data_IF_650517667278
#
_entry.id   IF_650517667278
#
_cell.length_a   1.000
_cell.length_b   1.000
_cell.length_c   1.000
_cell.angle_alpha   90.00
_cell.angle_beta   90.00
_cell.angle_gamma   90.00
#
_symmetry.space_group_name_H-M   'P 1'
#
loop_
_entity.id
_entity.type
_entity.pdbx_description
1 polymer ?
#
# COMPACT_ATOMS: atom_id res chain seq x y z
N UNK A 1 -14.07 35.30 -15.61
CA UNK A 1 -14.17 34.27 -16.81
C UNK A 1 -12.82 34.22 -17.30
N UNK A 2 -11.88 33.43 -17.00
CA UNK A 2 -10.48 33.64 -17.05
C UNK A 2 -10.04 32.83 -18.16
N UNK A 3 -10.87 32.86 -19.09
CA UNK A 3 -10.24 32.12 -20.64
C UNK A 3 -10.59 33.38 -21.81
N UNK A 4 -9.23 33.01 -22.45
CA UNK A 4 -9.39 34.22 -23.81
C UNK A 4 -8.58 32.80 -24.60
N UNK A 5 -9.35 32.90 -25.77
CA UNK A 5 -9.12 31.83 -26.88
C UNK A 5 -7.21 32.13 -27.54
N UNK A 6 -6.95 33.45 -27.36
CA UNK A 6 -5.30 33.57 -27.64
C UNK A 6 -4.29 33.72 -26.77
N UNK A 7 -4.68 33.70 -25.30
CA UNK A 7 -3.97 33.11 -24.36
C UNK A 7 -2.57 32.49 -24.56
N UNK A 8 -1.26 33.55 -24.89
CA UNK A 8 0.07 32.70 -24.74
C UNK A 8 1.23 33.01 -23.75
N UNK A 9 0.03 33.39 -22.85
CA UNK A 9 1.14 33.85 -21.62
C UNK A 9 0.29 33.78 -20.35
N UNK A 10 1.52 32.96 -19.65
CA UNK A 10 0.69 32.56 -17.76
C UNK A 10 0.14 33.99 -17.44
N UNK A 11 -0.30 34.96 -16.89
CA UNK A 11 -0.18 35.94 -16.27
C UNK A 11 -0.17 36.44 -14.63
N UNK A 12 -0.60 34.71 -14.18
CA UNK A 12 -0.43 34.46 -12.73
C UNK A 12 -1.90 34.72 -12.46
N UNK A 13 -3.36 35.29 -13.11
CA UNK A 13 -4.37 35.31 -12.21
C UNK A 13 -5.59 34.17 -12.31
N UNK A 14 -4.91 32.95 -12.59
CA UNK A 14 -5.58 31.71 -12.29
C UNK A 14 -4.98 30.78 -11.34
N UNK A 15 -4.18 31.96 -10.07
CA UNK A 15 -4.29 31.04 -8.89
C UNK A 15 -5.46 31.56 -8.20
N UNK A 16 -6.52 30.05 -8.43
CA UNK A 16 -6.78 29.93 -6.64
C UNK A 16 -6.49 29.54 -5.62
N UNK A 17 -7.10 30.54 -4.70
CA UNK A 17 -6.86 29.72 -3.06
C UNK A 17 -7.86 28.47 -2.97
N UNK A 18 -7.08 27.00 -2.93
CA UNK A 18 -7.82 26.14 -2.69
C UNK A 18 -8.00 26.02 -1.52
N UNK A 19 -8.89 26.54 -0.23
CA UNK A 19 -9.07 26.37 1.04
C UNK A 19 -9.74 24.53 1.16
N UNK A 20 -8.63 24.05 1.65
CA UNK A 20 -9.34 22.54 1.34
C UNK A 20 -9.74 22.36 2.85
N UNK A 21 -11.14 21.53 2.86
CA UNK A 21 -11.89 21.27 4.57
C UNK A 21 -11.09 20.43 5.04
N UNK A 22 -10.66 21.12 6.48
CA UNK A 22 -10.26 20.25 7.41
C UNK A 22 -10.67 18.70 7.31
N UNK A 23 -12.15 18.65 6.86
CA UNK A 23 -12.53 17.29 7.43
C UNK A 23 -13.87 17.28 6.08
N UNK A 24 -13.72 15.95 5.92
CA UNK A 24 -15.04 15.66 4.69
C UNK A 24 -16.00 14.67 5.11
N UNK A 25 -17.21 14.88 6.02
CA UNK A 25 -18.09 14.82 6.48
C UNK A 25 -19.43 14.35 5.21
N UNK A 26 -19.90 13.06 4.85
CA UNK A 26 -21.04 12.80 4.58
C UNK A 26 -21.99 12.38 5.48
N UNK A 27 -22.88 13.15 5.95
CA UNK A 27 -23.87 12.85 6.56
C UNK A 27 -25.71 12.85 6.52
N UNK A 28 -26.05 12.22 6.96
CA UNK A 28 -27.92 11.99 6.38
C UNK A 28 -28.13 13.54 6.97
N UNK A 29 -29.80 13.90 7.22
CA UNK A 29 -30.30 14.89 7.97
C UNK A 29 -30.32 15.13 8.94
N UNK A 30 -29.83 13.49 9.87
CA UNK A 30 -29.89 13.76 10.97
C UNK A 30 -28.42 13.87 11.83
N UNK A 31 -27.64 14.42 11.23
CA UNK A 31 -26.15 14.01 11.45
C UNK A 31 -25.27 12.68 11.05
N UNK A 32 -26.46 11.44 10.77
CA UNK A 32 -25.39 9.97 10.74
C UNK A 32 -24.48 10.13 9.54
N UNK A 33 -23.18 9.02 9.73
CA UNK A 33 -22.44 8.93 8.70
C UNK A 33 -23.21 8.20 7.60
N UNK A 34 -22.83 8.52 6.42
CA UNK A 34 -23.37 7.81 5.30
C UNK A 34 -22.65 6.75 4.26
N UNK A 35 -20.92 7.57 4.83
CA UNK A 35 -20.06 6.59 3.98
C UNK A 35 -19.38 5.75 4.90
N UNK A 36 -18.89 4.62 4.59
CA UNK A 36 -17.84 4.15 5.28
C UNK A 36 -16.86 4.04 4.85
N UNK A 37 -15.51 3.88 5.95
CA UNK A 37 -13.74 4.00 5.64
C UNK A 37 -13.57 3.23 6.08
N UNK A 38 -14.18 2.07 6.89
CA UNK A 38 -13.68 0.75 7.85
C UNK A 38 -12.26 0.23 6.98
N UNK A 39 -13.18 -0.50 5.31
CA UNK A 39 -12.65 -1.38 4.48
C UNK A 39 -11.55 -0.71 3.94
N UNK A 40 -11.45 0.70 3.67
CA UNK A 40 -10.21 1.27 3.29
C UNK A 40 -8.91 1.55 4.32
N UNK A 41 -9.59 1.80 5.45
CA UNK A 41 -8.72 1.75 6.67
C UNK A 41 -8.32 0.35 7.36
N UNK A 42 -8.75 -0.56 6.57
CA UNK A 42 -8.35 -2.11 7.45
C UNK A 42 -6.94 -2.13 6.21
N UNK A 43 -7.03 -1.54 5.23
CA UNK A 43 -6.53 -2.33 4.11
C UNK A 43 -4.57 -1.46 4.21
N UNK A 44 -5.47 -0.12 4.97
CA UNK A 44 -4.19 0.42 4.67
C UNK A 44 -2.87 -0.05 5.93
N UNK A 45 -3.69 -0.18 7.30
CA UNK A 45 -2.94 -0.73 8.20
C UNK A 45 -2.49 -2.07 7.95
N UNK A 46 -2.99 -2.98 7.04
CA UNK A 46 -2.55 -4.05 6.65
C UNK A 46 -1.38 -4.02 5.75
N UNK A 47 -1.07 -3.16 5.18
CA UNK A 47 -0.29 -2.81 3.82
C UNK A 47 1.04 -2.00 4.99
N UNK A 48 0.99 -1.29 6.19
CA UNK A 48 1.86 -0.31 7.37
C UNK A 48 2.35 -1.81 7.90
N UNK A 49 1.62 -2.83 8.25
CA UNK A 49 2.42 -3.93 8.93
C UNK A 49 3.36 -4.84 8.40
N UNK A 50 2.30 -5.14 7.04
CA UNK A 50 3.34 -6.09 5.92
C UNK A 50 4.50 -5.69 5.57
N UNK A 51 4.33 -3.81 5.43
CA UNK A 51 5.54 -2.77 5.26
C UNK A 51 6.83 -3.06 6.61
N UNK A 52 6.02 -3.35 7.81
CA UNK A 52 7.12 -3.22 8.71
C UNK A 52 7.68 -4.57 8.97
N UNK A 53 7.12 -5.52 8.23
CA UNK A 53 7.75 -6.93 8.72
C UNK A 53 8.36 -6.97 7.44
N UNK A 54 8.35 -6.63 6.14
CA UNK A 54 8.91 -6.76 5.10
C UNK A 54 10.42 -5.85 5.07
N UNK A 55 10.42 -4.52 6.25
CA UNK A 55 11.26 -3.63 6.00
C UNK A 55 12.70 -4.43 7.26
N UNK A 56 12.42 -5.85 8.26
CA UNK A 56 13.04 -6.32 9.08
C UNK A 56 14.44 -6.93 8.41
N UNK A 57 13.82 -7.30 7.24
CA UNK A 57 14.96 -8.11 6.25
C UNK A 57 16.23 -7.25 6.27
N UNK A 58 16.04 -5.91 5.97
CA UNK A 58 16.99 -4.90 6.11
C UNK A 58 17.96 -5.06 6.78
N UNK A 59 17.80 -5.75 8.18
CA UNK A 59 18.75 -5.85 9.34
C UNK A 59 19.28 -7.42 8.76
N UNK A 60 20.85 -7.49 8.61
CA UNK A 60 21.55 -8.77 8.23
C UNK A 60 20.79 -10.01 8.96
N UNK A 61 20.83 -10.86 8.70
CA UNK A 61 20.47 -11.99 9.42
C UNK A 61 19.37 -12.27 10.16
N UNK A 62 18.27 -11.55 9.71
CA UNK A 62 16.77 -11.27 9.96
C UNK A 62 16.11 -12.13 9.04
N UNK A 63 15.49 -13.22 8.85
CA UNK A 63 14.46 -14.09 7.63
C UNK A 63 13.11 -13.96 7.93
N UNK A 64 12.74 -13.33 6.32
CA UNK A 64 11.09 -13.67 6.60
C UNK A 64 10.73 -14.76 6.27
N UNK A 65 9.58 -15.20 6.84
CA UNK A 65 8.64 -16.50 5.88
C UNK A 65 7.73 -15.95 4.76
N UNK A 66 7.71 -16.57 3.81
CA UNK A 66 7.20 -16.66 2.74
C UNK A 66 5.63 -16.96 3.36
N UNK A 67 5.10 -17.87 4.07
CA UNK A 67 4.11 -18.55 4.43
C UNK A 67 3.50 -17.01 5.28
N UNK A 68 3.88 -16.62 6.15
CA UNK A 68 3.55 -15.21 6.80
C UNK A 68 3.08 -14.38 5.32
N UNK A 69 4.27 -13.67 4.84
CA UNK A 69 3.66 -12.76 3.78
C UNK A 69 2.23 -13.25 2.80
N UNK A 70 2.51 -14.61 2.12
CA UNK A 70 1.12 -14.67 1.75
C UNK A 70 0.02 -14.46 2.24
N UNK A 71 -0.04 -15.01 3.69
CA UNK A 71 -1.36 -15.31 4.64
C UNK A 71 -1.73 -13.12 5.12
N UNK A 72 -0.80 -13.05 5.46
CA UNK A 72 -0.85 -10.80 5.31
C UNK A 72 -1.81 -10.53 4.37
N UNK A 73 -0.90 -11.07 2.75
CA UNK A 73 -1.66 -10.50 1.79
C UNK A 73 -3.00 -10.93 1.35
N UNK A 74 -3.27 -12.16 1.79
CA UNK A 74 -4.78 -12.90 1.72
C UNK A 74 -5.53 -12.72 2.75
N UNK A 75 -4.86 -11.83 3.71
CA UNK A 75 -5.77 -12.02 5.33
C UNK A 75 -6.18 -13.38 5.67
N UNK A 76 -5.70 -14.36 4.94
CA UNK A 76 -5.73 -15.83 5.77
C UNK A 76 -4.43 -16.59 6.44
N UNK A 77 -4.88 -16.64 7.87
CA UNK A 77 -4.26 -17.05 8.90
C UNK A 77 -3.02 -16.53 9.10
N UNK A 78 -3.65 -14.92 9.14
CA UNK A 78 -2.83 -13.87 10.21
C UNK A 78 -3.28 -13.29 11.00
N UNK A 79 -2.72 -13.52 12.32
CA UNK A 79 -3.27 -12.06 13.26
C UNK A 79 -2.53 -11.07 13.18
N UNK A 80 -3.18 -9.95 12.81
CA UNK A 80 -2.97 -8.48 13.09
C UNK A 80 -3.03 -7.86 14.46
N UNK A 81 -1.95 -6.61 14.24
CA UNK A 81 -1.94 -5.57 15.49
C UNK A 81 -2.86 -4.80 15.18
N UNK A 82 -4.32 -4.68 15.81
CA UNK A 82 -5.68 -4.17 16.14
C UNK A 82 -5.39 -3.02 16.80
N UNK A 83 -4.05 -1.87 17.19
CA UNK A 83 -3.73 -0.98 17.95
C UNK A 83 -5.40 0.51 17.67
N UNK A 84 -5.97 0.22 16.14
CA UNK A 84 -6.89 1.30 15.86
C UNK A 84 -8.09 0.54 15.58
N UNK A 85 -8.39 -0.63 16.45
CA UNK A 85 -9.76 -1.69 16.80
C UNK A 85 -10.58 -1.10 15.47
N UNK A 86 -9.76 -1.72 14.00
CA UNK A 86 -10.40 -1.99 12.96
C UNK A 86 -10.87 -3.05 12.86
N UNK A 87 -10.72 -4.06 13.68
CA UNK A 87 -11.13 -5.81 13.40
C UNK A 87 -10.53 -6.35 11.92
N UNK A 88 -9.21 -5.82 11.98
CA UNK A 88 -8.86 -6.58 10.66
C UNK A 88 -9.08 -7.62 10.64
N UNK A 89 -8.16 -8.99 11.77
CA UNK A 89 -7.90 -10.28 11.75
C UNK A 89 -9.69 -10.77 11.53
N UNK A 90 -9.34 -11.80 10.84
CA UNK A 90 -10.60 -12.38 9.92
C UNK A 90 -11.88 -11.42 9.41
N UNK A 91 -11.23 -10.60 8.96
CA UNK A 91 -12.63 -9.55 8.15
C UNK A 91 -12.50 -9.91 7.01
N UNK A 92 -13.57 -9.60 6.00
CA UNK A 92 -13.97 -10.03 4.36
C UNK A 92 -12.18 -9.41 4.17
N UNK A 93 -11.84 -8.54 4.34
CA UNK A 93 -10.81 -7.38 3.59
C UNK A 93 -9.10 -7.93 3.35
N UNK A 94 -8.94 -7.95 1.98
CA UNK A 94 -7.54 -8.12 1.93
C UNK A 94 -6.87 -7.11 0.57
N UNK A 95 -5.70 -7.74 0.26
CA UNK A 95 -4.69 -6.94 -0.70
C UNK A 95 -4.74 -7.68 -1.83
N UNK A 96 -4.77 -8.58 -1.23
CA UNK A 96 -4.75 -9.40 -2.70
C UNK A 96 -5.81 -9.56 -3.62
N UNK A 97 -7.22 -9.51 -2.97
CA UNK A 97 -8.70 -9.76 -4.26
C UNK A 97 -8.34 -8.79 -4.59
N UNK A 98 -7.80 -7.14 -4.39
CA UNK A 98 -7.98 -5.96 -4.41
C UNK A 98 -6.78 -5.05 -5.46
N UNK A 99 -5.56 -6.20 -5.78
CA UNK A 99 -4.41 -6.08 -6.36
C UNK A 99 -5.37 -6.47 -7.68
N UNK A 100 -5.25 -4.86 -8.49
CA UNK A 100 -5.96 -4.86 -10.00
C UNK A 100 -7.04 -5.93 -10.17
N UNK A 101 -8.16 -6.07 -9.01
CA UNK A 101 -9.58 -6.61 -8.77
C UNK A 101 -9.26 -8.14 -8.76
N UNK A 102 -8.06 -8.49 -8.19
CA UNK A 102 -7.79 -10.08 -8.26
C UNK A 102 -7.13 -10.89 -9.10
N UNK A 103 -6.83 -9.80 -10.30
CA UNK A 103 -6.54 -10.41 -11.17
C UNK A 103 -5.05 -11.19 -11.16
N UNK A 104 -5.23 -12.64 -11.56
CA UNK A 104 -4.06 -13.28 -11.12
C UNK A 104 -2.23 -13.37 -11.72
N UNK A 105 -3.02 -12.75 -12.84
CA UNK A 105 -1.07 -12.35 -13.21
C UNK A 105 -0.66 -11.61 -12.49
N UNK A 106 -0.67 -10.52 -12.10
CA UNK A 106 -1.32 -9.63 -11.22
C UNK A 106 -0.73 -9.79 -9.87
N UNK A 107 -1.46 -10.62 -9.27
CA UNK A 107 -1.33 -11.17 -7.35
C UNK A 107 0.14 -12.41 -7.46
N UNK A 108 -0.10 -12.90 -8.83
CA UNK A 108 0.89 -14.42 -9.22
C UNK A 108 2.62 -13.49 -9.15
N UNK A 109 2.85 -12.11 -9.30
CA UNK A 109 4.09 -11.14 -9.71
C UNK A 109 4.43 -10.72 -8.09
N UNK A 110 3.43 -10.48 -6.99
CA UNK A 110 3.18 -10.14 -5.93
C UNK A 110 3.86 -11.14 -4.94
N UNK A 111 3.04 -12.11 -4.77
CA UNK A 111 3.39 -13.56 -4.16
C UNK A 111 5.27 -14.03 -4.71
N UNK A 112 5.27 -14.02 -6.20
CA UNK A 112 6.80 -13.74 -6.36
C UNK A 112 7.77 -13.18 -6.08
N UNK A 113 7.51 -12.07 -5.77
CA UNK A 113 8.20 -10.94 -4.65
C UNK A 113 8.24 -11.65 -2.98
N UNK A 114 6.92 -12.07 -2.45
CA UNK A 114 7.05 -12.61 -1.28
C UNK A 114 8.08 -13.42 -0.98
N UNK A 115 7.93 -14.65 -1.93
CA UNK A 115 8.55 -15.52 -2.13
C UNK A 115 9.97 -15.30 -2.55
N UNK A 116 10.41 -14.53 -3.16
CA UNK A 116 12.00 -13.91 -3.23
C UNK A 116 12.41 -13.26 -2.43
N UNK A 117 12.06 -12.59 -1.20
CA UNK A 117 12.43 -11.77 -0.48
C UNK A 117 12.44 -12.62 1.06
N UNK A 118 11.67 -13.87 1.05
CA UNK A 118 11.94 -15.02 1.78
C UNK A 118 12.92 -15.40 1.54
N UNK A 119 13.04 -16.07 0.26
CA UNK A 119 14.71 -16.31 -0.20
C UNK A 119 16.01 -15.87 0.45
N UNK A 120 15.71 -14.96 0.06
CA UNK A 120 16.95 -13.95 -0.11
C UNK A 120 17.54 -13.24 1.07
N UNK A 121 16.36 -13.17 2.32
CA UNK A 121 17.06 -12.81 3.31
C UNK A 121 17.08 -14.19 4.40
N UNK A 122 16.93 -15.12 4.23
CA UNK A 122 17.45 -16.36 4.55
C UNK A 122 18.66 -16.50 4.43
N UNK A 123 19.62 -16.16 3.42
CA UNK A 123 20.88 -16.25 3.11
C UNK A 123 21.90 -15.11 3.56
N UNK A 124 20.60 -14.07 4.18
CA UNK A 124 21.95 -12.88 4.69
C UNK A 124 22.50 -13.92 6.31
N UNK A 125 23.46 -13.38 7.09
CA UNK A 125 24.04 -13.32 7.53
C UNK A 125 24.12 -11.88 9.05
N UNK A 126 24.46 -12.18 10.04
CA UNK A 126 23.79 -11.11 11.10
C UNK A 126 25.48 -10.51 10.99
N UNK A 127 25.10 -8.75 10.74
CA UNK A 127 25.90 -8.27 10.25
C UNK A 127 26.99 -7.99 9.69
N UNK A 128 26.83 -8.77 8.38
CA UNK A 128 27.22 -8.81 6.99
C UNK A 128 26.52 -7.58 6.35
N UNK A 129 27.01 -7.27 5.62
CA UNK A 129 26.42 -6.50 4.45
C UNK A 129 27.67 -6.03 2.97
N UNK A 130 27.39 -7.39 2.79
CA UNK A 130 27.98 -7.26 1.39
C UNK A 130 27.35 -8.13 -0.28
N UNK A 131 26.10 -7.53 0.10
CA UNK A 131 25.02 -6.61 -1.09
C UNK A 131 25.69 -6.24 -1.75
N UNK A 132 25.78 -6.32 -3.60
CA UNK A 132 26.93 -5.52 -4.25
C UNK A 132 25.77 -6.18 -5.97
N UNK A 133 26.94 -5.66 -6.76
CA UNK A 133 26.50 -6.05 -8.21
C UNK A 133 26.55 -7.10 -8.79
N UNK A 134 25.67 -7.91 -9.24
CA UNK A 134 25.54 -9.43 -8.99
C UNK A 134 25.34 -10.24 -7.83
N UNK A 135 25.40 -9.77 -6.94
CA UNK A 135 25.67 -10.58 -5.83
C UNK A 135 23.69 -9.88 -4.32
N UNK A 136 23.01 -11.01 -4.23
CA UNK A 136 22.42 -10.58 -3.58
C UNK A 136 22.65 -10.16 -1.88
N UNK A 137 22.11 -9.90 -1.10
CA UNK A 137 22.85 -9.33 0.11
C UNK A 137 21.99 -7.87 0.81
N UNK A 138 22.56 -7.62 1.81
CA UNK A 138 22.29 -6.23 2.37
C UNK A 138 22.98 -5.06 2.15
N UNK A 139 22.65 -4.35 1.83
CA UNK A 139 23.86 -2.72 0.92
C UNK A 139 23.51 -1.72 1.97
N UNK A 140 24.60 -1.26 2.47
CA UNK A 140 24.79 -0.41 3.36
C UNK A 140 24.53 0.98 2.82
N UNK A 141 23.53 2.13 2.91
CA UNK A 141 23.55 3.33 2.60
C UNK A 141 24.90 4.13 2.27
N UNK A 142 24.87 4.75 1.41
CA UNK A 142 26.36 5.57 1.04
C UNK A 142 26.04 6.97 1.24
N UNK A 143 24.83 7.29 1.72
CA UNK A 143 24.12 8.35 2.36
C UNK A 143 23.96 8.91 3.59
N UNK A 144 23.08 7.38 3.91
CA UNK A 144 22.88 7.45 5.49
C UNK A 144 23.51 6.08 5.82
N UNK A 145 24.57 6.25 6.80
CA UNK A 145 24.82 4.96 7.42
C UNK A 145 24.18 4.57 8.43
N UNK A 146 22.82 5.00 8.71
CA UNK A 146 22.13 4.00 9.51
C UNK A 146 20.92 3.60 8.64
N UNK A 147 20.67 3.19 7.66
CA UNK A 147 19.95 2.44 6.50
C UNK A 147 21.01 1.49 5.88
N UNK A 148 20.09 0.40 5.66
CA UNK A 148 20.14 -0.14 5.02
C UNK A 148 19.00 -1.08 3.92
N UNK A 149 19.41 -1.74 3.24
CA UNK A 149 18.63 -2.48 2.05
C UNK A 149 18.79 -3.92 1.77
N UNK A 150 18.06 -4.78 2.16
CA UNK A 150 18.45 -6.40 0.89
C UNK A 150 17.83 -5.99 -0.37
N UNK A 151 19.08 -6.59 -0.71
CA UNK A 151 19.01 -6.74 -2.45
C UNK A 151 19.25 -7.53 -3.17
N UNK A 152 18.56 -7.87 -4.55
CA UNK A 152 19.23 -8.97 -5.69
C UNK A 152 20.46 -8.26 -5.67
N UNK A 153 21.16 -9.35 -6.26
CA UNK A 153 22.31 -8.99 -7.26
C UNK A 153 22.12 -8.19 -8.45
N UNK A 154 20.92 -7.18 -8.93
CA UNK A 154 20.24 -6.49 -10.00
C UNK A 154 20.06 -4.87 -9.77
N UNK A 155 20.24 -5.19 -8.33
CA UNK A 155 19.87 -4.03 -7.51
C UNK A 155 18.27 -3.64 -6.94
N UNK A 156 17.79 -5.00 -6.83
CA UNK A 156 15.68 -4.57 -6.87
C UNK A 156 16.19 -4.56 -5.37
N UNK A 157 14.73 -4.21 -4.18
CA UNK A 157 14.72 -3.74 -3.57
C UNK A 157 13.13 -4.55 -3.15
N UNK A 158 13.13 -5.74 -2.85
CA UNK A 158 11.70 -6.86 -3.21
C UNK A 158 10.68 -5.73 -1.72
N UNK A 159 11.46 -5.26 -0.73
CA UNK A 159 10.39 -4.31 -0.05
C UNK A 159 9.89 -3.14 -0.63
N UNK A 160 10.40 -2.78 -1.78
CA UNK A 160 9.79 -0.86 -2.39
C UNK A 160 8.83 -1.78 -3.62
N UNK A 161 9.41 -3.07 -4.25
CA UNK A 161 8.91 -4.10 -5.19
C UNK A 161 7.06 -3.75 -4.68
N UNK A 162 7.36 -4.54 -3.45
CA UNK A 162 5.54 -4.84 -2.81
C UNK A 162 5.30 -3.55 -1.98
N UNK A 163 5.76 -2.77 -1.60
CA UNK A 163 4.92 -2.01 -0.70
C UNK A 163 4.61 -0.67 -1.75
N UNK A 164 5.57 -0.25 -2.66
CA UNK A 164 4.95 0.69 -3.74
C UNK A 164 4.27 0.28 -5.04
N UNK A 165 4.44 -1.11 -5.30
CA UNK A 165 3.84 -1.89 -6.24
C UNK A 165 2.30 -2.02 -5.97
N UNK A 166 2.16 -2.68 -4.35
CA UNK A 166 0.71 -2.66 -3.95
C UNK A 166 -0.25 -0.80 -4.01
N UNK A 167 0.66 0.17 -3.36
CA UNK A 167 0.00 1.58 -3.36
C UNK A 167 -0.11 1.36 -4.60
N UNK A 168 0.00 1.15 -5.99
CA UNK A 168 -0.34 1.52 -6.93
C UNK A 168 -1.48 0.38 -7.65
N UNK A 169 -0.89 -0.87 -7.09
CA UNK A 169 -1.76 -2.27 -7.68
C UNK A 169 -3.22 -2.17 -7.02
N UNK A 170 -2.99 -2.03 -6.04
CA UNK A 170 -4.56 -1.97 -5.09
C UNK A 170 -4.89 -1.10 -4.59
N UNK A 171 -4.40 0.22 -4.13
CA UNK A 171 -4.82 1.79 -3.90
C UNK A 171 -5.27 2.13 -5.17
N UNK A 172 -4.40 2.69 -6.06
CA UNK A 172 -4.26 3.69 -7.22
C UNK A 172 -5.55 3.15 -8.26
N UNK A 173 -5.61 1.58 -8.34
CA UNK A 173 -6.43 1.20 -9.07
C UNK A 173 -7.89 0.99 -8.56
N UNK A 174 -8.25 0.83 -7.11
CA UNK A 174 -9.41 0.92 -6.32
C UNK A 174 -9.58 2.03 -6.24
N UNK A 175 -9.30 3.62 -6.62
CA UNK A 175 -9.68 4.58 -6.42
C UNK A 175 -9.95 4.81 -8.28
N UNK A 176 -9.16 4.98 -8.81
CA UNK A 176 -9.52 5.55 -9.98
C UNK A 176 -10.27 4.46 -11.06
N UNK A 177 -10.31 3.28 -10.76
CA UNK A 177 -11.10 2.06 -11.58
C UNK A 177 -12.24 1.34 -10.90
N UNK A 178 -11.88 1.21 -9.60
CA UNK A 178 -13.77 0.86 -8.88
C UNK A 178 -14.30 1.62 -8.09
N UNK A 179 -13.84 2.93 -6.98
CA UNK A 179 -14.20 3.83 -6.77
C UNK A 179 -14.93 5.05 -7.64
N UNK A 180 -14.41 5.71 -8.67
CA UNK A 180 -14.71 6.49 -9.46
C UNK A 180 -15.79 5.36 -10.96
N UNK A 181 -15.95 4.23 -11.09
CA UNK A 181 -16.70 3.87 -11.64
C UNK A 181 -18.58 3.85 -11.07
N UNK A 182 -19.55 3.86 -12.55
CA UNK A 182 -20.58 3.67 -11.83
C UNK A 182 -21.13 2.81 -11.00
N UNK A 183 -20.87 1.71 -10.45
CA UNK A 183 -20.79 0.81 -9.74
C UNK A 183 -20.67 1.39 -8.19
N UNK A 184 -20.02 2.84 -8.03
CA UNK A 184 -19.59 3.38 -7.31
C UNK A 184 -20.52 4.59 -7.19
N UNK A 185 -19.97 5.17 -7.68
CA UNK A 185 -20.55 6.73 -8.30
C UNK A 185 -21.91 6.95 -8.09
N UNK A 186 -23.02 5.60 -8.49
CA UNK A 186 -24.33 5.88 -8.43
C UNK A 186 -25.27 4.87 -7.52
N UNK A 187 -24.58 4.69 -6.32
CA UNK A 187 -25.03 4.30 -5.44
C UNK A 187 -26.40 4.93 -4.91
N UNK A 188 -26.85 4.72 -4.11
CA UNK A 188 -28.12 5.25 -3.14
C UNK A 188 -27.52 5.63 -1.89
N UNK A 189 -26.96 6.79 -1.59
CA UNK A 189 -26.36 7.16 -0.17
C UNK A 189 -27.54 7.49 1.05
N UNK A 190 -29.01 7.57 1.12
CA UNK A 190 -29.90 7.61 1.61
C UNK A 190 -30.34 6.74 3.08
N UNK A 191 -29.16 5.74 2.77
CA UNK A 191 -28.89 4.70 4.15
C UNK A 191 -27.73 5.07 5.17
N UNK A 192 -28.01 5.19 6.01
CA UNK A 192 -26.47 5.48 7.37
C UNK A 192 -25.94 4.06 7.48
N UNK A 193 -24.21 4.25 7.32
CA UNK A 193 -23.65 3.33 8.06
C UNK A 193 -23.31 2.76 9.26
N UNK A 194 -23.85 3.89 10.55
CA UNK A 194 -23.34 3.70 11.92
C UNK A 194 -24.76 4.95 12.46
N UNK A 195 -25.91 4.05 12.83
CA UNK A 195 -27.10 4.33 13.29
C UNK A 195 -27.06 3.94 14.35
#
# INVERSE_FOLDING_TARGET
MNYADDANTDDGTCEYAIDAPATYEFTDANGNNTVSYTGQRQRLNMLSEMTSYLKSANTPGTALDAATLLAMYANDGYTWDDTEGLDMTGSSKQLKNKTVGGEVFYTDIFEGYMNGIAEASATTEAGVTDGSAGQTGVVLSTTNPAKQYLQDGQGQEWTQLIEKGLMGACFMYNISSVYLASGKMDVDNSTPVDP
#
